data_IF_698719415845
#
_entry.id   IF_698719415845
#
_cell.length_a   1.000
_cell.length_b   1.000
_cell.length_c   1.000
_cell.angle_alpha   90.00
_cell.angle_beta   90.00
_cell.angle_gamma   90.00
#
_symmetry.space_group_name_H-M   'P 1'
#
loop_
_entity.id
_entity.type
_entity.pdbx_description
1 polymer ?
#
# COMPACT_ATOMS: atom_id res chain seq x y z
N UNK A 1 -3.38 3.02 5.38
CA UNK A 1 -3.38 3.08 6.52
C UNK A 1 -2.68 4.48 7.09
N UNK A 2 -2.91 5.19 8.41
CA UNK A 2 -1.99 6.17 8.80
C UNK A 2 -0.52 5.65 9.73
N UNK A 3 0.15 6.58 9.72
CA UNK A 3 1.62 6.62 10.78
C UNK A 3 1.11 5.30 11.96
N UNK A 4 2.01 4.71 12.47
CA UNK A 4 2.35 4.33 13.74
C UNK A 4 1.40 5.18 15.15
N UNK A 5 1.36 6.11 15.04
CA UNK A 5 0.82 7.01 16.13
C UNK A 5 -0.92 7.15 16.03
N UNK A 6 -1.20 6.77 14.69
CA UNK A 6 -2.93 6.48 15.08
C UNK A 6 -3.34 5.52 15.02
N UNK A 7 -4.96 5.53 15.65
CA UNK A 7 -5.67 4.34 15.23
C UNK A 7 -6.45 4.54 14.40
N UNK A 8 -7.55 3.39 14.03
CA UNK A 8 -8.74 3.73 13.49
C UNK A 8 -9.61 4.51 14.13
N UNK A 9 -10.17 5.63 13.18
CA UNK A 9 -11.08 6.50 14.00
C UNK A 9 -10.63 7.19 14.84
N UNK A 10 -9.10 7.70 14.67
CA UNK A 10 -8.33 8.71 15.52
C UNK A 10 -9.06 10.10 15.35
N UNK A 11 -9.35 10.44 16.27
CA UNK A 11 -9.53 11.91 15.43
C UNK A 11 -8.92 13.27 15.18
N UNK A 12 -7.60 13.13 15.62
CA UNK A 12 -6.47 14.04 14.76
C UNK A 12 -7.03 13.72 13.38
N UNK A 13 -6.85 12.67 13.19
CA UNK A 13 -7.03 12.95 11.67
C UNK A 13 -7.73 13.52 11.06
N UNK A 14 -7.70 14.04 9.76
CA UNK A 14 -8.75 14.52 9.43
C UNK A 14 -9.56 14.09 8.23
N UNK A 15 -10.51 13.33 8.32
CA UNK A 15 -11.39 12.25 7.99
C UNK A 15 -12.61 13.04 7.47
N UNK A 16 -12.61 14.35 7.57
CA UNK A 16 -13.50 14.89 6.73
C UNK A 16 -13.00 15.46 5.49
N UNK A 17 -11.80 15.18 5.45
CA UNK A 17 -10.81 15.47 4.25
C UNK A 17 -10.54 14.24 3.18
N UNK A 18 -10.44 13.48 4.22
CA UNK A 18 -9.99 12.16 2.52
C UNK A 18 -11.55 11.51 1.52
N UNK A 19 -10.25 11.76 0.85
CA UNK A 19 -11.22 11.86 -0.80
C UNK A 19 -10.70 10.72 -1.10
N UNK A 20 -11.16 9.59 -1.72
CA UNK A 20 -11.40 8.08 -2.55
C UNK A 20 -11.74 8.04 -3.66
N UNK A 21 -10.34 8.14 -4.56
CA UNK A 21 -10.18 7.78 -5.87
C UNK A 21 -10.14 6.73 -6.43
N UNK A 22 -11.42 5.86 -7.17
CA UNK A 22 -11.24 4.89 -7.63
C UNK A 22 -10.19 4.89 -9.12
N UNK A 23 -9.83 3.86 -9.43
CA UNK A 23 -8.68 3.61 -10.04
C UNK A 23 -9.05 2.97 -11.52
N UNK A 24 -9.21 3.43 -12.78
CA UNK A 24 -9.17 2.56 -13.84
C UNK A 24 -8.59 1.44 -14.33
N UNK A 25 -9.00 0.43 -14.60
CA UNK A 25 -8.45 -0.70 -14.95
C UNK A 25 -6.94 -0.41 -15.38
N UNK A 26 -6.71 0.33 -16.13
CA UNK A 26 -5.68 0.73 -17.03
C UNK A 26 -4.57 1.41 -15.96
N UNK A 27 -5.11 2.15 -15.08
CA UNK A 27 -3.84 2.32 -13.95
C UNK A 27 -4.03 1.50 -13.05
N UNK A 28 -5.13 0.83 -12.77
CA UNK A 28 -4.72 -0.22 -11.52
C UNK A 28 -3.66 -1.64 -12.34
N UNK A 29 -3.91 -1.69 -13.35
CA UNK A 29 -2.37 -2.54 -14.07
C UNK A 29 -1.11 -2.03 -14.24
N UNK A 30 -1.02 -0.67 -14.58
CA UNK A 30 0.33 0.26 -14.60
C UNK A 30 0.65 0.31 -13.14
N UNK A 31 -0.33 0.48 -12.03
CA UNK A 31 -0.10 0.30 -10.73
C UNK A 31 0.53 -1.50 -10.72
N UNK A 32 0.18 -2.26 -10.78
CA UNK A 32 0.49 -3.69 -10.48
C UNK A 32 2.25 -3.76 -11.04
N UNK A 33 1.90 -3.18 -12.42
CA UNK A 33 3.44 -3.55 -13.18
C UNK A 33 4.58 -2.63 -12.33
N UNK A 34 4.58 -1.02 -11.57
CA UNK A 34 5.09 -0.48 -11.28
C UNK A 34 5.60 -0.80 -9.57
N UNK A 35 4.58 -1.62 -8.70
CA UNK A 35 4.87 -2.64 -7.67
C UNK A 35 6.01 -3.86 -7.58
N UNK A 36 5.50 -4.48 -8.99
CA UNK A 36 6.23 -5.61 -9.37
C UNK A 36 7.92 -5.36 -9.52
N UNK A 37 8.32 -4.03 -10.00
CA UNK A 37 9.64 -3.91 -10.15
C UNK A 37 10.55 -3.77 -8.86
N UNK A 38 9.53 -3.54 -7.26
CA UNK A 38 10.21 -3.39 -6.23
C UNK A 38 10.34 -4.45 -5.67
N UNK A 39 11.84 -5.90 -6.37
CA UNK A 39 11.42 -7.17 -6.21
C UNK A 39 12.21 -7.48 -4.66
N UNK A 40 12.67 -6.92 -3.88
CA UNK A 40 13.28 -7.16 -2.85
C UNK A 40 12.51 -6.64 -1.78
N UNK A 41 11.43 -5.96 -1.91
CA UNK A 41 10.10 -5.59 -0.98
C UNK A 41 9.43 -6.60 -0.80
N UNK A 42 9.21 -7.45 -1.76
CA UNK A 42 7.68 -8.11 -2.55
C UNK A 42 7.74 -9.76 -2.13
N UNK A 43 9.36 -10.02 -2.75
CA UNK A 43 9.96 -11.04 -2.72
C UNK A 43 10.76 -11.85 -1.59
N UNK A 44 11.61 -12.74 -1.63
CA UNK A 44 12.59 -12.90 -0.56
C UNK A 44 13.83 -13.29 -2.05
N UNK A 45 14.77 -12.64 -1.44
CA UNK A 45 15.86 -12.23 -2.42
C UNK A 45 17.12 -13.62 -2.44
N UNK A 46 16.84 -14.41 -1.38
CA UNK A 46 17.57 -15.54 -0.94
C UNK A 46 16.88 -16.39 0.71
N UNK A 47 17.63 -17.72 0.86
CA UNK A 47 17.25 -18.21 1.56
C UNK A 47 17.23 -17.98 3.11
N UNK A 48 17.99 -16.89 3.46
CA UNK A 48 18.43 -16.06 4.89
C UNK A 48 17.02 -15.42 5.30
N UNK A 49 16.73 -15.79 6.59
CA UNK A 49 15.74 -15.09 7.51
C UNK A 49 15.96 -12.88 6.81
N UNK A 50 17.15 -12.96 6.75
CA UNK A 50 17.68 -11.20 6.18
C UNK A 50 17.29 -11.03 4.57
N UNK A 51 16.82 -12.53 4.29
CA UNK A 51 16.55 -11.94 2.87
C UNK A 51 15.13 -12.07 2.53
N UNK A 52 14.12 -12.50 3.54
CA UNK A 52 12.46 -12.08 3.60
C UNK A 52 12.11 -11.01 2.97
N UNK A 53 10.78 -11.14 2.34
CA UNK A 53 10.29 -10.01 1.32
C UNK A 53 10.04 -9.04 2.67
N UNK A 54 10.32 -7.61 2.72
CA UNK A 54 9.79 -6.60 3.45
C UNK A 54 8.48 -6.59 3.80
N UNK A 55 7.68 -6.90 2.74
CA UNK A 55 6.17 -6.24 2.97
C UNK A 55 5.34 -7.56 2.96
N UNK A 56 4.62 -7.61 3.79
CA UNK A 56 3.79 -8.98 4.13
C UNK A 56 2.82 -8.74 3.16
N UNK A 57 2.27 -9.81 2.70
CA UNK A 57 0.66 -9.75 2.32
C UNK A 57 0.04 -9.00 2.18
N UNK A 58 -0.82 -8.56 3.35
CA UNK A 58 -1.60 -7.86 3.73
C UNK A 58 -1.61 -6.02 3.48
N UNK A 59 0.01 -5.70 3.13
CA UNK A 59 0.54 -4.37 2.97
C UNK A 59 0.68 -4.17 1.70
N UNK A 60 0.77 -5.52 0.92
CA UNK A 60 1.43 -5.98 -0.34
C UNK A 60 -0.75 -5.30 -1.11
N UNK A 61 -1.26 -6.10 -0.29
CA UNK A 61 -2.97 -6.43 -0.82
C UNK A 61 -3.33 -4.91 -0.74
N UNK A 62 -2.87 -3.88 0.28
CA UNK A 62 -3.16 -2.76 0.60
C UNK A 62 -2.47 -1.93 -0.34
N UNK A 63 -1.14 -2.00 -1.39
CA UNK A 63 -1.12 -1.37 -2.13
C UNK A 63 -1.30 -1.83 -3.16
N UNK A 64 -2.59 -2.68 -3.59
CA UNK A 64 -2.62 -3.48 -4.88
C UNK A 64 -4.22 -3.01 -4.94
N UNK A 65 -5.07 -2.48 -4.02
CA UNK A 65 -6.54 -2.09 -3.97
C UNK A 65 -6.64 -1.08 -5.26
N UNK A 66 -7.93 -1.05 -5.97
CA UNK A 66 -8.39 -0.37 -7.15
C UNK A 66 -8.91 0.74 -6.62
N UNK A 67 -8.59 1.25 -5.57
CA UNK A 67 -8.47 2.90 -5.17
C UNK A 67 -7.80 3.53 -4.24
N UNK A 68 -7.41 4.89 -4.27
CA UNK A 68 -6.47 5.72 -3.16
C UNK A 68 -7.37 6.28 -2.52
N UNK A 69 -6.85 6.79 -1.48
CA UNK A 69 -7.25 7.42 -0.24
C UNK A 69 -6.22 8.67 -0.52
N UNK A 70 -6.75 10.08 -0.64
CA UNK A 70 -5.82 11.41 -0.50
C UNK A 70 -6.62 12.39 0.55
N UNK A 71 -5.51 12.99 1.31
CA UNK A 71 -6.15 14.47 1.67
C UNK A 71 -6.30 15.70 1.24
N UNK A 72 -7.51 15.89 0.77
CA UNK A 72 -7.54 17.57 -0.04
C UNK A 72 -7.36 18.58 1.28
#
# INVERSE_FOLDING_TARGET
WMWHWAAPGDPRVPWRRAVRIPLSPTVLDRKRAAVAQFVSQIAPVGPSPGDAAILPPEELAHHLRDREVVFR
#
